data_IF_466702087881
#
_entry.id   IF_466702087881
#
_cell.length_a   1.000
_cell.length_b   1.000
_cell.length_c   1.000
_cell.angle_alpha   90.00
_cell.angle_beta   90.00
_cell.angle_gamma   90.00
#
_symmetry.space_group_name_H-M   'P 1'
#
loop_
_entity.id
_entity.type
_entity.pdbx_description
1 polymer ?
#
# COMPACT_ATOMS: atom_id res chain seq x y z
N UNK A 1 7.20 -67.16 -14.26
CA UNK A 1 8.24 -66.81 -15.35
C UNK A 1 8.48 -67.61 -16.55
N UNK A 2 7.85 -67.25 -17.67
CA UNK A 2 8.11 -68.21 -18.36
C UNK A 2 9.82 -68.56 -18.90
N UNK A 3 10.21 -69.61 -18.68
CA UNK A 3 11.78 -70.37 -19.02
C UNK A 3 11.45 -70.35 -20.42
N UNK A 4 12.01 -69.18 -21.51
CA UNK A 4 12.43 -69.87 -22.91
C UNK A 4 13.56 -70.81 -23.43
N UNK A 5 13.53 -71.64 -23.88
CA UNK A 5 14.17 -73.10 -24.49
C UNK A 5 15.88 -72.19 -25.02
N UNK A 6 15.61 -70.98 -25.69
CA UNK A 6 16.38 -69.98 -26.51
C UNK A 6 17.17 -68.98 -25.48
N UNK A 7 18.74 -68.77 -25.43
CA UNK A 7 19.26 -68.16 -24.31
C UNK A 7 18.92 -66.56 -25.00
N UNK A 8 19.37 -66.39 -26.32
CA UNK A 8 19.20 -65.52 -26.84
C UNK A 8 17.47 -64.63 -26.17
N UNK A 9 16.57 -65.14 -26.50
CA UNK A 9 15.02 -64.45 -26.49
C UNK A 9 14.95 -64.75 -24.30
N UNK A 10 16.11 -65.32 -23.65
CA UNK A 10 16.07 -65.41 -21.74
C UNK A 10 16.57 -64.34 -21.61
N UNK A 11 17.42 -64.13 -22.66
CA UNK A 11 18.15 -62.99 -21.98
C UNK A 11 17.70 -61.53 -22.29
N UNK A 12 16.69 -61.35 -23.13
CA UNK A 12 15.79 -60.36 -23.86
C UNK A 12 15.11 -59.78 -22.74
N UNK A 13 14.18 -61.02 -22.27
CA UNK A 13 13.37 -60.76 -21.32
C UNK A 13 13.75 -60.31 -20.12
N UNK A 14 15.07 -61.02 -19.67
CA UNK A 14 15.94 -60.58 -18.28
C UNK A 14 15.89 -59.01 -18.12
N UNK A 15 16.71 -58.58 -19.66
CA UNK A 15 16.70 -56.91 -20.06
C UNK A 15 15.91 -56.22 -19.84
N UNK A 16 14.77 -56.84 -20.24
CA UNK A 16 13.58 -56.02 -20.65
C UNK A 16 12.96 -56.08 -19.21
N UNK A 17 13.08 -57.14 -18.51
CA UNK A 17 12.72 -56.73 -16.82
C UNK A 17 13.58 -56.04 -16.09
N UNK A 18 14.38 -55.98 -16.19
CA UNK A 18 15.37 -55.26 -15.46
C UNK A 18 15.26 -53.75 -15.81
N UNK A 19 14.71 -53.31 -17.03
CA UNK A 19 14.67 -52.48 -17.07
C UNK A 19 13.18 -51.28 -16.55
N UNK A 20 11.83 -52.26 -16.65
CA UNK A 20 10.95 -51.84 -16.31
C UNK A 20 11.14 -51.82 -14.70
N UNK A 21 11.78 -52.58 -13.48
CA UNK A 21 11.98 -52.76 -12.96
C UNK A 21 12.86 -51.70 -12.19
N UNK A 22 14.28 -51.20 -12.86
CA UNK A 22 14.44 -49.61 -13.38
C UNK A 22 13.52 -48.14 -13.31
N UNK A 23 12.38 -48.68 -14.50
CA UNK A 23 11.72 -47.56 -14.31
C UNK A 23 10.86 -47.38 -13.13
N UNK A 24 9.94 -48.18 -12.74
CA UNK A 24 9.50 -48.50 -12.00
C UNK A 24 10.08 -47.79 -9.99
N UNK A 25 11.54 -47.91 -9.48
CA UNK A 25 12.24 -47.83 -9.13
C UNK A 25 12.65 -45.93 -9.37
N UNK A 26 12.83 -45.64 -10.53
CA UNK A 26 13.11 -44.07 -10.74
C UNK A 26 11.99 -42.88 -10.59
N UNK A 27 10.91 -43.83 -10.81
CA UNK A 27 9.32 -43.22 -10.68
C UNK A 27 9.17 -42.90 -9.39
N UNK A 28 8.96 -43.92 -8.79
CA UNK A 28 8.71 -43.94 -6.94
C UNK A 28 9.32 -42.67 -5.87
N UNK A 29 10.89 -42.82 -6.84
CA UNK A 29 12.13 -41.59 -6.15
C UNK A 29 11.24 -40.40 -6.73
N UNK A 30 11.25 -40.48 -7.29
CA UNK A 30 10.82 -39.08 -8.13
C UNK A 30 9.20 -38.69 -7.12
N UNK A 31 8.35 -39.40 -7.47
CA UNK A 31 6.96 -38.95 -6.59
C UNK A 31 7.68 -38.88 -4.97
N UNK A 32 8.10 -39.89 -4.21
CA UNK A 32 9.15 -39.65 -2.80
C UNK A 32 9.86 -38.26 -3.14
N UNK A 33 10.53 -37.91 -3.69
CA UNK A 33 11.04 -36.54 -3.24
C UNK A 33 10.27 -35.53 -3.72
N UNK A 34 9.20 -35.09 -4.61
CA UNK A 34 7.76 -34.29 -4.57
C UNK A 34 6.88 -33.99 -3.72
N UNK A 35 6.55 -35.33 -3.14
CA UNK A 35 6.07 -35.71 -1.56
C UNK A 35 6.80 -35.17 -0.71
N UNK A 36 8.07 -35.35 -0.11
CA UNK A 36 8.82 -34.93 0.47
C UNK A 36 8.91 -33.14 0.49
N UNK A 37 8.94 -32.42 -0.39
CA UNK A 37 9.64 -31.12 -0.96
C UNK A 37 7.93 -30.41 -0.63
N UNK A 38 6.95 -31.54 -0.83
CA UNK A 38 5.73 -30.94 -0.46
C UNK A 38 5.01 -30.68 0.69
N UNK A 39 5.39 -31.53 1.85
CA UNK A 39 4.94 -32.24 2.91
C UNK A 39 5.76 -31.35 3.56
N UNK A 40 6.95 -31.11 3.53
CA UNK A 40 7.75 -29.59 4.38
C UNK A 40 7.25 -28.62 4.64
N UNK A 41 6.50 -28.02 3.53
CA UNK A 41 5.89 -26.55 3.57
C UNK A 41 4.43 -26.81 4.13
N UNK A 42 3.72 -28.00 4.27
CA UNK A 42 2.45 -27.95 4.50
C UNK A 42 2.79 -28.14 6.47
N UNK A 43 1.33 -27.06 6.87
CA UNK A 43 1.98 -27.25 8.45
C UNK A 43 -0.15 -27.27 9.26
N UNK A 44 -0.41 -27.77 10.13
CA UNK A 44 -1.43 -27.66 10.89
C UNK A 44 -1.56 -26.70 11.35
N UNK A 45 -2.43 -25.98 10.97
CA UNK A 45 -2.73 -24.18 11.61
C UNK A 45 -4.19 -24.35 12.06
N UNK A 46 -4.37 -24.16 13.24
CA UNK A 46 -5.71 -24.26 13.85
C UNK A 46 -5.68 -22.91 14.48
N UNK A 47 -7.04 -22.07 14.48
CA UNK A 47 -7.07 -21.14 15.47
C UNK A 47 -7.71 -20.89 16.39
N UNK A 48 -8.42 -20.67 17.86
CA UNK A 48 -8.82 -21.20 18.77
C UNK A 48 -9.95 -19.68 18.42
N UNK A 49 -11.47 -20.40 19.12
CA UNK A 49 -12.80 -19.34 18.98
C UNK A 49 -12.61 -17.79 19.93
N UNK A 50 -12.28 -16.63 19.57
CA UNK A 50 -11.91 -15.48 19.84
C UNK A 50 -10.90 -14.94 19.52
N UNK A 51 -10.34 -15.94 18.95
CA UNK A 51 -8.71 -15.36 18.77
C UNK A 51 -8.59 -14.21 17.81
N UNK A 52 -7.85 -13.26 17.34
CA UNK A 52 -7.64 -12.54 15.99
C UNK A 52 -6.91 -12.92 15.40
N UNK A 53 -7.14 -12.80 13.75
CA UNK A 53 -6.28 -13.30 12.49
C UNK A 53 -6.81 -12.05 11.64
N UNK A 54 -6.40 -11.76 10.77
CA UNK A 54 -5.74 -11.78 9.56
C UNK A 54 -6.02 -12.48 8.66
N UNK A 55 -6.71 -11.63 7.56
CA UNK A 55 -7.18 -12.45 6.50
C UNK A 55 -6.59 -11.91 5.24
N UNK A 56 -6.22 -12.79 4.26
CA UNK A 56 -5.55 -12.91 2.93
C UNK A 56 -6.84 -12.54 2.03
N UNK A 57 -7.02 -11.70 1.59
CA UNK A 57 -7.77 -11.09 0.01
C UNK A 57 -7.04 -10.77 -0.95
N UNK A 58 -7.71 -10.88 -1.91
CA UNK A 58 -6.91 -10.69 -3.43
C UNK A 58 -7.73 -9.37 -3.71
N UNK A 59 -6.95 -8.57 -3.90
CA UNK A 59 -7.55 -7.23 -3.92
C UNK A 59 -7.94 -6.77 -4.85
N UNK A 60 -8.11 -7.43 -6.25
CA UNK A 60 -8.44 -7.20 -7.51
C UNK A 60 -9.58 -7.78 -7.64
N UNK A 61 -10.35 -8.74 -6.76
CA UNK A 61 -11.35 -9.36 -6.66
C UNK A 61 -12.20 -8.59 -5.96
N UNK A 62 -11.52 -8.49 -4.59
CA UNK A 62 -12.40 -8.16 -2.96
C UNK A 62 -12.25 -6.88 -2.86
N UNK A 63 -12.65 -5.51 -3.89
CA UNK A 63 -12.46 -4.23 -3.60
C UNK A 63 -13.09 -3.60 -2.78
N UNK A 64 -14.30 -4.89 -2.43
CA UNK A 64 -14.98 -3.80 -1.04
C UNK A 64 -14.38 -4.05 0.36
N UNK A 65 -13.70 -5.00 0.75
CA UNK A 65 -12.81 -4.85 1.75
C UNK A 65 -11.54 -4.08 2.05
N UNK A 66 -11.30 -3.48 0.75
CA UNK A 66 -10.19 -2.77 0.72
C UNK A 66 -9.88 -1.42 0.39
N UNK A 67 -9.84 -0.15 0.97
CA UNK A 67 -10.61 0.73 0.43
C UNK A 67 -8.88 1.92 -0.36
N UNK A 68 -7.96 0.78 -0.41
CA UNK A 68 -6.73 0.86 -0.97
C UNK A 68 -6.27 1.17 -2.69
N UNK A 69 -6.66 2.72 -2.66
CA UNK A 69 -6.53 2.64 -4.32
C UNK A 69 -5.47 2.58 -5.93
N UNK A 70 -4.17 1.84 -4.64
CA UNK A 70 -3.14 1.42 -5.54
C UNK A 70 -3.19 -0.21 -5.22
N UNK A 71 -3.33 -0.95 -5.68
CA UNK A 71 -3.34 -2.79 -5.93
C UNK A 71 -1.83 -2.93 -5.46
N UNK A 72 -0.73 -2.31 -6.04
CA UNK A 72 0.59 -3.03 -6.09
C UNK A 72 1.27 -2.55 -4.79
N UNK A 73 0.66 -1.62 -4.00
CA UNK A 73 1.09 -1.30 -2.40
C UNK A 73 -0.26 -1.22 -1.13
N UNK A 74 -0.79 -2.53 -2.26
CA UNK A 74 -1.99 -2.60 -0.90
C UNK A 74 -1.88 -3.86 0.03
N UNK A 75 -1.91 -4.03 1.44
CA UNK A 75 -1.97 -5.12 2.32
C UNK A 75 -1.92 -6.28 1.78
N UNK A 76 -1.03 -7.55 2.25
CA UNK A 76 -1.30 -8.63 1.51
C UNK A 76 -2.49 -9.26 2.93
N UNK A 77 -2.74 -8.88 3.88
CA UNK A 77 -3.19 -9.35 4.95
C UNK A 77 -4.21 -7.98 5.92
N UNK A 78 -5.28 -8.42 5.72
CA UNK A 78 -6.42 -7.34 6.22
C UNK A 78 -6.95 -7.55 7.67
N UNK A 79 -7.16 -6.68 8.44
CA UNK A 79 -7.86 -6.90 10.02
C UNK A 79 -6.96 -7.18 10.71
N UNK A 80 -7.10 -7.38 11.83
CA UNK A 80 -7.49 -7.93 12.79
C UNK A 80 -9.12 -8.57 13.02
N UNK A 81 -9.58 -9.83 12.41
CA UNK A 81 -11.11 -10.15 12.41
C UNK A 81 -10.80 -11.02 13.63
N UNK A 82 -12.01 -10.83 14.27
CA UNK A 82 -12.18 -11.78 15.43
C UNK A 82 -12.83 -13.64 14.76
N UNK A 83 -12.31 -14.73 15.33
CA UNK A 83 -12.87 -15.67 14.94
C UNK A 83 -13.81 -15.89 16.04
N UNK A 84 -15.64 -16.40 15.02
CA UNK A 84 -16.43 -16.20 16.14
C UNK A 84 -16.89 -17.77 16.22
N UNK A 85 -16.24 -18.57 15.12
CA UNK A 85 -16.87 -19.73 15.14
C UNK A 85 -15.79 -20.71 13.98
N UNK A 86 -15.47 -22.17 14.24
CA UNK A 86 -14.97 -23.05 13.63
C UNK A 86 -16.19 -24.17 13.49
N UNK A 87 -16.41 -23.80 11.40
CA UNK A 87 -17.56 -24.03 10.84
C UNK A 87 -16.96 -25.88 10.69
N UNK A 88 -15.51 -26.04 10.68
CA UNK A 88 -14.89 -27.48 10.18
C UNK A 88 -13.53 -27.36 10.99
N UNK A 89 -12.62 -28.68 10.74
CA UNK A 89 -11.43 -28.91 10.59
C UNK A 89 -10.58 -27.68 9.76
N UNK A 90 -10.87 -26.95 9.13
CA UNK A 90 -10.36 -26.07 7.93
C UNK A 90 -10.98 -24.86 7.74
N UNK A 91 -12.04 -24.90 8.10
CA UNK A 91 -13.03 -23.16 7.27
C UNK A 91 -13.41 -22.80 8.83
N UNK A 92 -13.36 -21.44 9.13
CA UNK A 92 -13.39 -20.73 10.24
C UNK A 92 -14.39 -19.48 9.36
N UNK A 93 -15.35 -19.29 10.93
CA UNK A 93 -16.00 -17.85 10.55
C UNK A 93 -15.61 -16.69 10.82
N UNK A 94 -15.46 -15.52 10.78
CA UNK A 94 -14.96 -14.48 10.61
C UNK A 94 -15.96 -13.35 11.27
N UNK A 95 -15.57 -12.37 12.03
CA UNK A 95 -16.73 -11.18 12.91
C UNK A 95 -15.81 -10.26 11.51
N UNK A 96 -16.80 -10.03 10.14
CA UNK A 96 -16.45 -9.23 8.86
C UNK A 96 -17.14 -8.15 9.10
N UNK A 97 -16.90 -6.67 8.55
CA UNK A 97 -18.04 -5.30 8.89
C UNK A 97 -19.19 -5.97 8.22
N UNK A 98 -20.25 -5.76 8.36
CA UNK A 98 -21.26 -5.60 7.44
C UNK A 98 -21.24 -4.23 6.19
N UNK A 99 -20.45 -3.92 6.15
CA UNK A 99 -20.11 -3.11 4.54
C UNK A 99 -20.05 -3.90 3.62
N UNK A 100 -19.03 -4.94 4.34
CA UNK A 100 -18.20 -5.98 3.32
C UNK A 100 -18.98 -7.22 2.58
N UNK A 101 -18.70 -7.29 1.47
CA UNK A 101 -19.55 -8.06 0.31
C UNK A 101 -19.02 -9.13 0.13
N UNK A 102 -17.98 -9.78 1.09
CA UNK A 102 -17.29 -10.91 1.33
C UNK A 102 -17.91 -12.32 2.41
N UNK A 103 -17.93 -13.52 1.88
CA UNK A 103 -18.81 -14.13 2.46
C UNK A 103 -17.46 -14.90 3.82
N UNK A 104 -18.53 -13.87 5.05
CA UNK A 104 -17.15 -14.39 6.36
C UNK A 104 -16.89 -15.86 6.23
N UNK A 105 -16.97 -16.50 6.11
CA UNK A 105 -16.36 -17.94 6.08
C UNK A 105 -14.98 -18.52 5.20
N UNK A 106 -13.63 -18.12 5.76
CA UNK A 106 -12.29 -18.78 5.43
C UNK A 106 -11.60 -19.97 5.58
N UNK A 107 -11.13 -20.45 4.36
CA UNK A 107 -10.47 -21.23 4.99
C UNK A 107 -9.20 -21.27 6.03
N UNK A 108 -8.34 -22.15 6.61
CA UNK A 108 -7.73 -22.10 7.38
C UNK A 108 -5.90 -21.51 6.75
N UNK A 109 -5.71 -21.74 5.59
CA UNK A 109 -4.47 -21.45 4.87
C UNK A 109 -4.76 -19.78 4.42
N UNK A 110 -5.77 -19.43 4.55
CA UNK A 110 -6.41 -17.65 4.10
C UNK A 110 -5.65 -16.64 5.40
N UNK A 111 -5.61 -17.73 6.59
CA UNK A 111 -5.64 -16.95 8.03
C UNK A 111 -4.06 -16.88 8.35
N UNK A 112 -3.98 -15.45 9.03
CA UNK A 112 -2.85 -15.59 9.73
C UNK A 112 -3.15 -14.83 11.19
N UNK A 113 -2.15 -15.83 12.22
CA UNK A 113 -2.89 -15.29 13.70
C UNK A 113 -2.18 -13.42 14.19
N UNK A 114 -3.07 -12.78 14.81
CA UNK A 114 -2.48 -11.60 14.73
C UNK A 114 -1.94 -11.65 16.33
N UNK A 115 -0.42 -11.09 16.62
CA UNK A 115 0.15 -10.99 17.74
C UNK A 115 0.52 -10.09 17.99
N UNK A 116 0.00 -9.73 19.37
CA UNK A 116 0.43 -8.06 19.59
C UNK A 116 -1.21 -7.43 20.27
N UNK A 117 -0.91 -6.64 20.87
CA UNK A 117 -2.17 -5.94 21.62
C UNK A 117 -2.85 -5.73 20.28
N UNK A 118 -4.52 -5.97 20.33
CA UNK A 118 -5.47 -5.33 19.53
C UNK A 118 -5.22 -3.98 19.90
N UNK A 119 -4.78 -3.19 19.49
CA UNK A 119 -5.19 -1.72 19.12
C UNK A 119 -6.70 -1.54 18.43
N UNK A 120 -7.69 -1.11 19.71
CA UNK A 120 -8.87 -0.96 19.32
C UNK A 120 -8.44 0.20 18.44
N UNK A 121 -9.80 -0.26 17.12
CA UNK A 121 -9.66 0.68 15.78
C UNK A 121 -9.84 2.41 15.49
N UNK A 122 -9.87 2.88 17.03
CA UNK A 122 -10.31 4.56 17.79
C UNK A 122 -9.12 4.77 18.53
N UNK A 123 -8.42 4.47 18.06
CA UNK A 123 -7.04 5.75 18.60
C UNK A 123 -6.18 6.02 17.99
N UNK A 124 -6.00 7.21 16.78
CA UNK A 124 -4.66 8.24 16.11
C UNK A 124 -4.09 7.33 15.54
N UNK A 125 -4.47 6.36 14.65
CA UNK A 125 -3.64 6.21 13.61
C UNK A 125 -3.73 7.98 12.94
N UNK A 126 -2.40 8.41 12.45
CA UNK A 126 -2.20 9.79 11.82
C UNK A 126 -2.80 9.46 10.44
N UNK A 127 -4.04 9.59 10.37
CA UNK A 127 -4.76 9.58 8.69
C UNK A 127 -3.94 9.99 8.08
N UNK A 128 -3.16 8.84 7.04
CA UNK A 128 -2.73 9.49 6.32
C UNK A 128 -3.48 10.14 4.58
N UNK A 129 -3.68 11.28 4.49
CA UNK A 129 -4.37 11.95 3.55
C UNK A 129 -4.30 10.54 2.37
N UNK A 130 -6.12 10.61 2.24
CA UNK A 130 -6.50 9.91 1.55
C UNK A 130 -5.60 10.17 -0.32
N UNK A 131 -5.39 11.33 -0.55
CA UNK A 131 -4.63 11.81 -1.98
C UNK A 131 -3.60 12.59 -1.34
N UNK A 132 -2.52 12.55 -1.90
CA UNK A 132 -1.05 13.51 -2.39
C UNK A 132 -0.82 13.63 -3.70
N UNK A 133 -0.44 14.87 -4.15
CA UNK A 133 -0.30 15.02 -5.23
C UNK A 133 1.63 15.49 -5.34
N UNK A 134 2.15 14.97 -5.92
CA UNK A 134 3.47 15.10 -6.17
C UNK A 134 4.09 15.30 -4.71
N UNK A 135 3.73 14.09 -3.76
CA UNK A 135 4.34 13.45 -2.63
C UNK A 135 4.25 14.67 -1.55
N UNK A 136 3.38 15.63 -1.56
CA UNK A 136 2.76 16.05 -0.83
C UNK A 136 1.08 15.74 -0.36
N UNK A 137 0.84 16.19 0.69
CA UNK A 137 -0.49 15.77 1.23
C UNK A 137 -1.79 16.52 0.56
N UNK A 138 -2.34 16.25 -0.53
CA UNK A 138 -3.48 17.13 -0.52
C UNK A 138 -4.12 18.14 0.33
N UNK A 139 -3.48 19.40 0.66
CA UNK A 139 -4.05 20.53 1.26
C UNK A 139 -5.01 21.41 0.95
N UNK A 140 -6.54 21.57 1.75
CA UNK A 140 -7.40 22.18 1.22
C UNK A 140 -7.72 23.65 2.43
N UNK A 141 -7.82 24.68 1.37
CA UNK A 141 -8.07 26.03 2.37
C UNK A 141 -8.67 26.19 3.54
N UNK A 142 -8.42 26.36 4.79
CA UNK A 142 -9.55 25.68 5.39
C UNK A 142 -10.59 27.33 5.56
N UNK A 143 -9.48 28.39 5.97
CA UNK A 143 -10.00 29.65 5.89
C UNK A 143 -9.09 30.98 4.75
N UNK A 144 -9.62 32.19 4.96
CA UNK A 144 -9.03 32.99 4.06
C UNK A 144 -8.61 34.37 5.34
N UNK A 145 -7.39 34.52 5.68
CA UNK A 145 -7.34 35.17 6.79
C UNK A 145 -7.10 36.93 6.13
N UNK A 146 -6.56 37.57 4.82
CA UNK A 146 -6.21 38.61 4.67
C UNK A 146 -6.35 38.41 2.90
N UNK A 147 -6.60 39.64 2.17
CA UNK A 147 -6.67 39.81 0.97
C UNK A 147 -5.73 40.93 0.99
N UNK A 148 -4.36 41.30 -0.32
CA UNK A 148 -4.11 42.03 -0.98
C UNK A 148 -3.58 42.62 -2.36
N UNK A 149 -3.59 43.51 -2.82
CA UNK A 149 -2.91 43.52 -4.27
C UNK A 149 -1.81 43.57 -4.55
N UNK A 150 -1.14 42.66 -5.14
CA UNK A 150 -0.17 43.00 -5.39
C UNK A 150 0.12 43.71 -7.35
N UNK A 151 0.93 44.79 -6.88
CA UNK A 151 1.27 45.74 -8.27
C UNK A 151 2.67 45.08 -8.52
N UNK A 152 2.90 44.42 -8.33
CA UNK A 152 4.62 43.49 -8.55
C UNK A 152 4.12 43.16 -10.13
N UNK A 153 3.02 42.74 -10.38
CA UNK A 153 2.90 41.72 -11.41
C UNK A 153 2.03 42.18 -12.27
N UNK A 154 2.41 42.50 -13.54
CA UNK A 154 1.92 43.04 -15.13
C UNK A 154 0.49 41.86 -15.71
N UNK A 155 -1.04 41.88 -15.29
CA UNK A 155 -1.35 42.79 -14.73
C UNK A 155 -1.51 42.65 -13.08
N UNK A 156 -1.86 43.19 -12.33
CA UNK A 156 -1.78 43.76 -10.99
C UNK A 156 -3.13 42.82 -10.76
N UNK A 157 -1.80 41.58 -9.54
CA UNK A 157 -2.68 40.30 -9.50
C UNK A 157 -2.80 40.47 -7.79
N UNK A 158 -4.58 39.71 -7.30
CA UNK A 158 -4.80 39.52 -6.09
C UNK A 158 -4.37 38.45 -5.14
N UNK A 159 -3.71 38.58 -4.27
CA UNK A 159 -2.80 37.65 -3.23
C UNK A 159 -4.21 36.88 -2.13
N UNK A 160 -4.29 36.14 -2.01
CA UNK A 160 -4.92 35.94 -0.87
C UNK A 160 -3.69 35.30 0.56
N UNK A 161 -4.25 35.64 1.86
CA UNK A 161 -3.77 34.85 2.94
C UNK A 161 -4.47 33.58 3.05
N UNK A 162 -3.96 32.25 2.65
CA UNK A 162 -4.72 31.05 3.10
C UNK A 162 -4.36 29.97 4.54
N UNK A 163 -5.00 30.05 5.09
CA UNK A 163 -5.07 28.90 6.59
C UNK A 163 -5.64 27.42 5.77
N UNK A 164 -4.51 26.64 5.75
CA UNK A 164 -4.36 25.31 5.37
C UNK A 164 -5.01 24.40 6.02
N UNK A 165 -5.76 23.45 5.84
CA UNK A 165 -6.66 22.37 6.26
C UNK A 165 -5.29 21.43 6.75
N UNK A 166 -5.54 21.10 8.06
CA UNK A 166 -4.06 20.29 8.89
C UNK A 166 -2.96 20.58 8.98
N UNK A 167 -2.66 22.00 8.89
CA UNK A 167 -1.11 22.63 9.22
C UNK A 167 -1.32 23.60 10.29
N UNK A 168 -0.36 24.04 10.77
CA UNK A 168 -0.59 25.08 11.67
C UNK A 168 -0.87 26.32 11.22
N UNK A 169 -1.50 27.38 12.08
CA UNK A 169 -1.59 28.24 11.64
C UNK A 169 -0.26 29.71 11.50
N UNK A 170 0.73 29.08 11.74
CA UNK A 170 1.71 29.53 11.45
C UNK A 170 2.33 29.51 9.95
N UNK A 171 2.20 28.08 9.49
CA UNK A 171 2.28 27.86 8.16
C UNK A 171 1.41 28.91 6.56
N UNK A 172 0.90 29.45 7.45
CA UNK A 172 -0.33 30.00 6.43
C UNK A 172 0.31 30.88 4.91
N UNK A 173 0.21 30.68 3.75
CA UNK A 173 1.27 31.14 2.68
C UNK A 173 -0.29 32.36 2.25
N UNK A 174 0.83 32.86 0.97
CA UNK A 174 0.13 34.08 0.66
C UNK A 174 0.06 33.58 -0.95
N UNK A 175 -1.35 33.33 -1.28
CA UNK A 175 -1.79 32.27 -2.93
C UNK A 175 -2.36 33.52 -3.73
N UNK A 176 -2.33 32.90 -4.95
CA UNK A 176 -2.88 33.95 -6.06
C UNK A 176 -3.91 34.02 -6.27
N UNK A 177 -5.31 34.52 -6.29
CA UNK A 177 -6.62 34.66 -6.35
C UNK A 177 -6.86 33.51 -7.91
N UNK A 178 -6.08 33.89 -8.67
CA UNK A 178 -6.63 33.42 -10.30
C UNK A 178 -6.63 32.01 -9.98
N UNK A 179 -5.36 31.38 -9.36
CA UNK A 179 -5.17 29.72 -9.38
C UNK A 179 -6.05 29.67 -8.50
N UNK A 180 -6.32 29.99 -6.56
CA UNK A 180 -7.02 29.25 -5.76
C UNK A 180 -8.00 29.19 -6.63
N UNK A 181 -8.67 30.45 -7.12
CA UNK A 181 -10.05 29.90 -7.46
C UNK A 181 -10.75 28.86 -8.46
N UNK A 182 -9.54 28.49 -9.47
CA UNK A 182 -9.74 27.33 -10.29
C UNK A 182 -9.87 26.48 -9.54
N UNK A 183 -8.69 26.09 -8.89
CA UNK A 183 -8.23 24.74 -8.09
C UNK A 183 -9.71 24.02 -7.21
N UNK A 184 -9.86 25.23 -6.07
CA UNK A 184 -11.04 25.10 -5.66
C UNK A 184 -12.51 25.48 -5.38
N UNK A 185 -12.49 25.75 -6.26
CA UNK A 185 -13.96 26.76 -7.16
C UNK A 185 -14.47 27.52 -5.67
N UNK A 186 -13.62 28.85 -5.24
CA UNK A 186 -14.15 29.21 -3.95
C UNK A 186 -15.14 30.68 -4.34
N UNK A 187 -15.51 30.58 -5.54
CA UNK A 187 -16.27 31.99 -6.24
C UNK A 187 -17.60 32.13 -5.18
N UNK A 188 -18.12 31.25 -4.13
CA UNK A 188 -19.27 31.39 -3.81
C UNK A 188 -19.17 31.47 -2.05
N UNK A 189 -17.60 31.39 -1.95
CA UNK A 189 -16.95 31.77 -0.28
C UNK A 189 -16.18 32.38 -0.17
N UNK A 190 -16.03 33.90 -0.78
CA UNK A 190 -15.09 34.34 -0.79
C UNK A 190 -15.72 35.80 -1.01
N UNK A 191 -16.66 36.31 0.12
CA UNK A 191 -17.12 37.77 0.21
C UNK A 191 -15.61 38.86 0.46
N UNK A 192 -15.60 39.65 -0.88
CA UNK A 192 -14.29 40.39 -1.06
C UNK A 192 -15.49 42.16 -0.69
N UNK A 193 -14.56 42.69 0.26
CA UNK A 193 -15.05 43.83 0.67
C UNK A 193 -15.40 44.86 -0.86
N UNK A 194 -16.42 45.56 -0.86
CA UNK A 194 -16.85 46.22 -1.97
C UNK A 194 -16.14 47.19 -2.13
N UNK A 195 -15.53 47.79 -3.36
CA UNK A 195 -14.68 48.64 -4.13
C UNK A 195 -15.34 49.72 -3.29
N UNK A 196 -14.93 50.33 -2.09
CA UNK A 196 -15.09 51.79 -1.73
C UNK A 196 -14.07 52.28 -1.92
N UNK A 197 -14.55 53.43 -2.56
CA UNK A 197 -13.87 55.04 -2.93
C UNK A 197 -12.67 55.33 -1.60
N UNK A 198 -11.69 56.25 -2.05
CA UNK A 198 -10.59 56.23 -0.79
C UNK A 198 -11.21 57.35 -0.15
N UNK A 199 -11.94 57.65 0.51
CA UNK A 199 -11.65 58.08 2.02
C UNK A 199 -12.13 57.07 3.89
N UNK A 200 -11.25 56.75 4.34
CA UNK A 200 -11.18 57.67 5.72
C UNK A 200 -10.14 57.08 6.31
N UNK A 201 -9.13 57.08 7.45
CA UNK A 201 -8.15 56.34 7.33
C UNK A 201 -8.64 55.43 8.67
N UNK A 202 -8.45 54.39 8.55
CA UNK A 202 -8.29 53.44 9.95
C UNK A 202 -7.20 53.22 10.74
N UNK A 203 -7.74 53.62 11.95
CA UNK A 203 -6.30 53.93 13.00
C UNK A 203 -5.46 52.80 13.17
N UNK A 204 -4.57 53.20 13.00
CA UNK A 204 -3.50 51.70 13.49
C UNK A 204 -3.56 51.97 14.59
N UNK A 205 -3.18 50.94 15.78
CA UNK A 205 -2.69 50.97 16.86
C UNK A 205 -1.29 49.90 16.47
N UNK A 206 -0.08 50.05 16.27
CA UNK A 206 0.72 49.41 16.73
C UNK A 206 1.99 49.70 17.54
N UNK A 207 2.12 49.23 18.39
CA UNK A 207 3.63 49.24 19.15
C UNK A 207 4.87 49.01 18.46
N UNK A 208 5.48 49.34 17.98
CA UNK A 208 6.65 50.07 17.08
C UNK A 208 7.94 49.09 18.33
N UNK A 209 8.44 48.29 17.48
CA UNK A 209 10.46 48.00 17.74
C UNK A 209 10.73 47.58 16.56
N UNK A 210 12.21 48.45 16.13
CA UNK A 210 12.72 48.44 15.04
C UNK A 210 13.89 47.71 15.08
N UNK A 211 14.09 47.55 13.45
CA UNK A 211 15.65 46.83 13.15
C UNK A 211 15.95 46.06 13.57
N UNK A 212 16.40 45.19 12.86
CA UNK A 212 18.23 45.22 11.85
C UNK A 212 18.05 44.34 10.71
N UNK A 213 18.71 44.42 9.67
CA UNK A 213 19.11 44.41 8.16
C UNK A 213 20.13 42.95 8.17
N UNK A 214 19.68 42.50 7.22
CA UNK A 214 20.44 41.42 6.05
C UNK A 214 20.46 40.31 5.59
N UNK A 215 20.80 39.98 3.96
CA UNK A 215 21.46 39.04 3.07
C UNK A 215 20.40 38.16 2.82
N UNK A 216 20.43 38.08 0.67
CA UNK A 216 19.75 36.72 -0.06
C UNK A 216 21.33 36.40 -0.19
N UNK A 217 20.84 35.18 -0.33
CA UNK A 217 21.40 34.59 -1.42
C UNK A 217 20.96 33.88 -2.43
N UNK A 218 21.15 33.70 -3.22
CA UNK A 218 20.97 32.75 -5.02
C UNK A 218 20.93 31.91 -4.82
N UNK A 219 20.48 30.65 -5.34
CA UNK A 219 21.14 29.39 -5.90
C UNK A 219 19.85 28.98 -6.91
N UNK A 220 20.37 29.17 -8.17
CA UNK A 220 20.46 28.17 -8.98
C UNK A 220 19.93 27.01 -9.12
N UNK A 221 18.95 26.82 -9.63
CA UNK A 221 18.52 25.32 -10.25
C UNK A 221 19.48 24.46 -10.66
N UNK A 222 19.98 23.13 -10.66
CA UNK A 222 20.52 22.08 -11.42
C UNK A 222 19.67 20.66 -10.49
N UNK A 223 19.03 20.23 -12.36
CA UNK A 223 18.36 19.08 -12.74
C UNK A 223 19.65 18.25 -12.40
N UNK A 224 19.42 16.70 -11.51
CA UNK A 224 19.68 15.43 -11.70
C UNK A 224 19.16 15.01 -12.54
N UNK A 225 19.59 14.32 -14.19
CA UNK A 225 19.57 13.39 -15.12
C UNK A 225 19.80 12.17 -14.62
N UNK A 226 18.76 11.44 -15.10
CA UNK A 226 18.96 9.95 -15.49
C UNK A 226 19.41 8.69 -14.34
N UNK A 227 18.35 8.29 -13.90
CA UNK A 227 18.61 7.03 -12.70
C UNK A 227 18.80 5.67 -13.88
N UNK A 228 19.75 5.24 -14.27
CA UNK A 228 19.94 3.98 -14.95
C UNK A 228 19.85 2.68 -13.96
N UNK A 229 18.57 2.26 -14.59
CA UNK A 229 17.66 0.52 -13.86
C UNK A 229 19.11 -0.37 -13.77
N UNK A 230 19.14 -0.97 -12.50
CA UNK A 230 20.12 -2.29 -12.70
C UNK A 230 19.80 -3.27 -12.88
N UNK A 231 20.30 -4.03 -14.15
CA UNK A 231 19.71 -5.09 -14.45
C UNK A 231 19.93 -6.37 -13.17
N UNK A 232 18.99 -7.41 -13.01
CA UNK A 232 19.03 -7.87 -12.48
C UNK A 232 19.41 -9.72 -12.39
N UNK A 233 20.48 -9.92 -11.96
CA UNK A 233 21.27 -11.35 -12.25
C UNK A 233 20.82 -12.20 -11.06
N UNK A 234 19.60 -13.53 -12.13
CA UNK A 234 19.49 -14.61 -11.61
C UNK A 234 20.31 -15.49 -11.06
N UNK A 235 20.91 -15.93 -9.42
CA UNK A 235 21.62 -16.66 -9.52
C UNK A 235 20.99 -17.82 -9.56
N UNK A 236 21.26 -19.46 -9.62
CA UNK A 236 21.03 -20.45 -9.64
C UNK A 236 20.88 -21.29 -8.50
N UNK A 237 19.55 -22.17 -7.99
CA UNK A 237 20.16 -22.71 -6.85
C UNK A 237 21.44 -23.80 -6.44
N UNK A 238 22.02 -24.07 -5.54
CA UNK A 238 23.52 -24.67 -5.10
C UNK A 238 23.11 -26.11 -5.11
N UNK A 239 21.89 -26.74 -4.35
CA UNK A 239 21.50 -27.74 -4.40
C UNK A 239 21.86 -29.07 -5.31
N UNK A 240 22.63 -28.78 -6.65
CA UNK A 240 22.72 -29.59 -7.87
C UNK A 240 23.81 -30.41 -7.78
N UNK A 241 25.16 -29.93 -6.59
CA UNK A 241 26.37 -30.78 -7.15
C UNK A 241 26.04 -31.80 -6.81
N UNK A 242 25.40 -32.88 -5.87
CA UNK A 242 25.25 -34.14 -5.57
C UNK A 242 24.69 -35.24 -6.83
N UNK A 243 24.25 -34.89 -8.15
CA UNK A 243 24.23 -35.80 -8.89
C UNK A 243 24.53 -36.02 -9.94
N UNK A 244 25.00 -37.17 -9.72
CA UNK A 244 25.80 -37.63 -11.74
C UNK A 244 24.83 -39.63 -11.12
#
# INVERSE_FOLDING_TARGET
MGSSPIEAVDSMLTRRQQLITKLKNTLTKAQNRMKYFADQKRRDLSFDVNSWVYVKLRPYRQKTATSASYTKLSQRYYGPFQVLARIGQVAYHLNLPPSSKIHPVFHCSLLKQHQGPIDTIDTTAPTLPPNSVNNHPLVTPLAILASKWDSSTDPPTRMLLVQWQGLNPEDTSWEDWPNLSKTYHLEDKVSFPAEGDVSNPIIINTPTISEDSNSRPNNKTDQPKDVVQGKRTARRPGHLKDYV
#
